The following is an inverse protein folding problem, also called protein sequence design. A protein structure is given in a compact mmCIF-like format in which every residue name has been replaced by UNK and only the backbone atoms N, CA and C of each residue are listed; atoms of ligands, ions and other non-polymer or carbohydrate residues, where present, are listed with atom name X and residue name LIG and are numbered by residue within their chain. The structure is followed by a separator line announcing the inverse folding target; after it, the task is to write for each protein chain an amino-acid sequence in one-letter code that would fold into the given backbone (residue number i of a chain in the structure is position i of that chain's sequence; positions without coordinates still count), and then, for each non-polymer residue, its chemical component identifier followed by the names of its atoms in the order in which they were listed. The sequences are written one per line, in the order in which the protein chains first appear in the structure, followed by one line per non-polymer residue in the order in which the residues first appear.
data_IF_262647207976
#
_entry.id   IF_262647207976
#
_cell.length_a   1.000
_cell.length_b   1.000
_cell.length_c   1.000
_cell.angle_alpha   90.00
_cell.angle_beta   90.00
_cell.angle_gamma   90.00
#
_symmetry.space_group_name_H-M   'P 1'
#
loop_
_entity.id
_entity.type
_entity.pdbx_description
1 polymer ?
#
# COMPACT_ATOMS: atom_id res chain seq x y z
N UNK A 1 9.45 23.75 22.18
CA UNK A 1 9.79 23.14 20.83
C UNK A 1 8.96 22.20 21.08
N UNK A 2 7.98 22.30 20.12
CA UNK A 2 6.84 21.44 19.65
C UNK A 2 6.99 20.19 18.94
N UNK A 3 6.05 19.28 18.84
CA UNK A 3 6.57 17.63 18.25
C UNK A 3 6.67 18.11 16.94
N UNK A 4 6.03 19.19 16.53
CA UNK A 4 5.97 19.30 14.66
C UNK A 4 7.39 19.94 14.77
N UNK A 5 7.82 20.86 15.51
CA UNK A 5 9.54 21.32 15.39
C UNK A 5 10.51 20.38 15.30
N UNK A 6 10.32 19.24 16.51
CA UNK A 6 11.25 18.17 16.50
C UNK A 6 11.40 17.44 15.12
N UNK A 7 10.02 17.18 14.94
CA UNK A 7 9.69 16.25 13.53
C UNK A 7 10.97 16.76 12.21
N UNK A 8 10.50 18.23 11.92
CA UNK A 8 10.64 18.67 10.88
C UNK A 8 12.29 18.90 11.19
N UNK A 9 13.10 19.37 12.52
CA UNK A 9 14.56 19.32 12.39
C UNK A 9 15.09 17.89 12.14
N UNK A 10 14.22 16.90 12.14
CA UNK A 10 14.73 15.31 12.30
C UNK A 10 14.52 15.19 10.75
N UNK A 11 13.87 15.53 9.86
CA UNK A 11 13.80 15.20 8.54
C UNK A 11 14.72 16.04 7.69
N UNK A 12 15.11 17.61 8.09
CA UNK A 12 15.59 18.56 7.35
C UNK A 12 16.56 17.69 7.66
N UNK A 13 17.56 16.92 8.34
CA UNK A 13 19.31 16.62 9.06
C UNK A 13 19.36 15.43 7.81
N UNK A 14 18.14 14.84 7.59
CA UNK A 14 18.51 13.80 6.26
C UNK A 14 19.22 14.14 5.63
N UNK A 15 20.12 12.95 4.70
CA UNK A 15 20.67 12.91 3.73
C UNK A 15 19.35 12.36 1.87
N UNK A 16 19.28 13.00 1.24
CA UNK A 16 18.49 12.76 0.29
C UNK A 16 18.39 11.16 0.25
N UNK A 17 19.38 10.05 0.28
CA UNK A 17 19.19 8.44 0.46
C UNK A 17 18.01 8.47 1.19
N UNK A 18 18.21 8.67 2.84
CA UNK A 18 17.94 8.62 3.89
C UNK A 18 16.27 9.11 4.08
N UNK A 19 16.06 10.12 2.88
CA UNK A 19 14.89 10.24 2.82
C UNK A 19 14.02 9.46 1.99
N UNK A 20 14.39 9.30 0.88
CA UNK A 20 13.97 7.93 -0.09
C UNK A 20 14.13 6.46 0.44
N UNK A 21 15.13 6.27 1.38
CA UNK A 21 14.68 5.05 1.81
C UNK A 21 13.39 5.10 3.46
N UNK A 22 13.46 6.27 3.92
CA UNK A 22 12.01 6.44 4.92
C UNK A 22 11.09 6.23 4.11
N UNK A 23 10.76 7.21 3.05
CA UNK A 23 9.95 7.19 2.33
C UNK A 23 9.38 5.85 1.59
N UNK A 24 10.06 5.03 1.46
CA UNK A 24 10.27 3.50 0.67
C UNK A 24 9.56 2.28 2.06
N UNK A 25 9.75 2.88 3.22
CA UNK A 25 9.57 2.00 4.10
C UNK A 25 8.21 2.47 4.88
N UNK A 26 8.09 3.73 4.79
CA UNK A 26 6.63 4.49 4.75
C UNK A 26 5.38 3.70 4.06
N UNK A 27 6.08 4.00 2.65
CA UNK A 27 5.33 3.07 1.22
C UNK A 27 4.85 1.68 1.68
N UNK A 28 6.01 1.02 2.17
CA UNK A 28 5.74 -0.27 2.64
C UNK A 28 4.81 -0.51 3.34
N UNK A 29 5.00 -0.20 4.67
CA UNK A 29 4.32 -0.08 5.47
C UNK A 29 2.34 0.00 5.28
N UNK A 30 2.46 1.44 4.81
CA UNK A 30 1.49 1.44 4.32
C UNK A 30 0.13 0.34 3.22
N UNK A 31 1.38 -0.29 2.68
CA UNK A 31 0.56 -1.29 1.41
C UNK A 31 0.49 -2.81 2.68
N UNK A 32 1.39 -3.14 3.55
CA UNK A 32 1.27 -4.21 4.54
C UNK A 32 -0.06 -4.14 5.12
N UNK A 33 -0.30 -2.86 5.91
CA UNK A 33 -1.43 -2.31 6.15
C UNK A 33 -2.50 -2.97 5.94
N UNK A 34 -2.49 -2.11 4.15
CA UNK A 34 -3.88 -2.29 3.58
C UNK A 34 -3.61 -3.79 3.14
N UNK A 35 -2.64 -4.77 2.87
CA UNK A 35 -3.08 -6.20 3.05
C UNK A 35 -3.70 -6.91 3.95
N UNK A 36 -3.16 -6.56 5.24
CA UNK A 36 -4.06 -6.79 6.41
C UNK A 36 -5.15 -6.76 6.67
N UNK A 37 -5.63 -5.63 6.07
CA UNK A 37 -6.64 -5.31 6.04
C UNK A 37 -7.84 -6.28 4.93
N UNK A 38 -7.66 -6.11 4.06
CA UNK A 38 -8.18 -6.95 2.95
C UNK A 38 -8.14 -8.42 3.58
N UNK A 39 -7.07 -9.30 4.09
CA UNK A 39 -7.27 -10.31 4.54
C UNK A 39 -8.57 -10.20 5.58
N UNK A 40 -8.53 -9.38 6.58
CA UNK A 40 -9.49 -9.44 7.40
C UNK A 40 -10.71 -9.47 6.41
N UNK A 41 -10.90 -8.54 5.58
CA UNK A 41 -12.49 -8.35 5.27
C UNK A 41 -12.59 -9.96 4.96
N UNK A 42 -11.35 -10.04 3.71
CA UNK A 42 -11.78 -12.22 3.05
C UNK A 42 -12.27 -12.95 4.29
N UNK A 43 -11.65 -12.96 5.23
CA UNK A 43 -12.30 -13.82 6.26
C UNK A 43 -13.38 -13.40 6.70
N UNK A 44 -13.60 -12.16 7.26
CA UNK A 44 -14.71 -11.94 7.47
C UNK A 44 -16.45 -12.75 6.56
N UNK A 45 -16.20 -12.08 5.20
CA UNK A 45 -17.12 -12.80 4.51
C UNK A 45 -16.91 -14.51 4.20
N UNK A 46 -15.91 -15.19 4.92
CA UNK A 46 -16.04 -16.86 4.65
C UNK A 46 -15.24 -17.02 3.23
N UNK A 47 -14.87 -16.25 2.48
CA UNK A 47 -14.29 -16.18 1.14
C UNK A 47 -12.91 -16.88 1.01
N UNK A 48 -12.67 -17.65 -0.26
CA UNK A 48 -11.69 -18.06 -0.21
C UNK A 48 -10.39 -17.32 -0.29
N UNK A 49 -9.42 -18.17 0.42
CA UNK A 49 -8.16 -17.48 0.77
C UNK A 49 -7.31 -17.15 -0.19
N UNK A 50 -7.04 -15.19 -0.38
CA UNK A 50 -5.89 -14.99 -1.51
C UNK A 50 -4.78 -15.89 -1.89
N UNK A 51 -4.41 -16.02 -3.22
CA UNK A 51 -3.22 -15.95 -3.51
C UNK A 51 -2.32 -14.38 -3.44
N UNK A 52 -0.60 -15.00 -3.02
CA UNK A 52 -0.20 -13.75 -3.33
C UNK A 52 0.10 -12.63 -4.41
N UNK A 53 -0.50 -13.18 -5.56
CA UNK A 53 -0.72 -12.38 -6.62
C UNK A 53 -1.91 -11.26 -6.53
N UNK A 54 -2.89 -11.97 -6.30
CA UNK A 54 -4.10 -11.52 -5.85
C UNK A 54 -3.84 -10.20 -5.64
N UNK A 55 -3.48 -10.84 -3.77
CA UNK A 55 -3.80 -9.80 -3.13
C UNK A 55 -2.72 -8.30 -3.03
N UNK A 56 -1.61 -8.88 -3.94
CA UNK A 56 -0.65 -7.75 -4.60
C UNK A 56 -1.66 -6.43 -5.07
N UNK A 57 -2.49 -7.09 -6.31
CA UNK A 57 -3.31 -6.42 -7.03
C UNK A 57 -4.19 -5.35 -6.17
N UNK A 58 -5.06 -6.61 -5.70
CA UNK A 58 -5.68 -5.89 -4.24
C UNK A 58 -5.12 -4.68 -3.52
N UNK A 59 -4.31 -5.26 -3.09
CA UNK A 59 -3.29 -3.60 -2.17
C UNK A 59 -3.61 -2.58 -3.51
N UNK A 60 -2.76 -3.00 -4.84
CA UNK A 60 -2.87 -2.33 -5.65
C UNK A 60 -4.24 -1.32 -6.06
N UNK A 61 -5.10 -1.86 -6.28
CA UNK A 61 -6.21 -1.05 -6.43
C UNK A 61 -6.31 -0.29 -5.30
N UNK A 62 -6.56 -0.37 -4.00
CA UNK A 62 -6.47 0.78 -2.96
C UNK A 62 -5.65 1.96 -3.01
N UNK A 63 -4.52 1.56 -3.35
CA UNK A 63 -3.01 2.41 -3.67
C UNK A 63 -3.50 3.63 -4.27
N UNK A 64 -3.82 3.14 -5.83
CA UNK A 64 -4.08 3.83 -6.83
C UNK A 64 -5.73 4.33 -7.30
N UNK A 65 -6.58 4.32 -6.15
CA UNK A 65 -7.93 4.18 -6.09
C UNK A 65 -8.22 5.22 -6.92
N UNK A 66 -7.94 6.62 -6.75
CA UNK A 66 -7.60 7.88 -7.57
C UNK A 66 -7.22 8.39 -9.04
N UNK A 67 -6.83 7.17 -9.43
CA UNK A 67 -6.25 6.92 -10.75
C UNK A 67 -6.94 6.06 -11.65
N UNK A 68 -8.38 6.50 -12.57
CA UNK A 68 -9.06 5.40 -13.33
C UNK A 68 -8.41 4.77 -14.56
N UNK A 69 -7.35 5.03 -14.75
CA UNK A 69 -6.64 4.56 -16.27
C UNK A 69 -5.59 3.44 -15.32
N UNK A 70 -5.33 3.63 -14.42
CA UNK A 70 -4.47 2.69 -13.46
C UNK A 70 -5.48 2.08 -12.51
N UNK A 71 -6.74 1.95 -12.10
CA UNK A 71 -7.86 0.90 -11.82
C UNK A 71 -7.99 0.02 -13.13
N UNK A 72 -8.48 0.52 -14.34
CA UNK A 72 -8.97 -0.11 -15.38
C UNK A 72 -7.60 -1.52 -15.68
N UNK A 73 -6.55 -0.88 -15.92
CA UNK A 73 -5.10 -1.67 -15.75
C UNK A 73 -5.21 -3.04 -14.86
N UNK A 74 -5.59 -2.39 -13.43
CA UNK A 74 -5.24 -3.33 -12.78
C UNK A 74 -6.22 -4.46 -12.12
N UNK A 75 -7.47 -3.49 -12.64
CA UNK A 75 -9.19 -4.99 -13.03
C UNK A 75 -8.57 -5.83 -13.88
N UNK A 76 -8.48 -5.52 -14.84
CA UNK A 76 -7.49 -6.33 -16.05
C UNK A 76 -6.51 -7.13 -15.74
N UNK A 77 -5.58 -6.93 -14.70
CA UNK A 77 -4.55 -8.24 -14.57
C UNK A 77 -5.31 -8.80 -12.88
N UNK A 78 -6.29 -8.06 -12.27
CA UNK A 78 -7.23 -9.22 -11.07
C UNK A 78 -8.01 -10.33 -12.03
N UNK A 79 -8.75 -9.91 -12.74
CA UNK A 79 -9.45 -10.61 -13.97
C UNK A 79 -8.62 -11.85 -14.22
N UNK A 80 -7.46 -11.48 -14.87
CA UNK A 80 -6.79 -12.71 -15.23
C UNK A 80 -6.17 -13.56 -13.98
N UNK A 81 -5.94 -13.22 -13.25
CA UNK A 81 -5.13 -13.67 -11.60
C UNK A 81 -6.23 -14.61 -10.50
N UNK A 82 -7.35 -13.77 -10.92
CA UNK A 82 -8.66 -14.78 -10.13
C UNK A 82 -9.17 -15.76 -10.60
N UNK A 83 -9.29 -15.83 -12.11
CA UNK A 83 -9.89 -16.80 -12.73
C UNK A 83 -9.64 -18.33 -13.12
#
# INVERSE_FOLDING_TARGET
MTIEEEYNTLIYSLTPRERIARSAAMFQWMREMIGRQICQEQAEFGSKELTAEELKWRIALRVYAAEPAVVALIQRRLADVSG
#
